data_IF_952136803603
#
_entry.id   IF_952136803603
#
_cell.length_a   1.000
_cell.length_b   1.000
_cell.length_c   1.000
_cell.angle_alpha   90.00
_cell.angle_beta   90.00
_cell.angle_gamma   90.00
#
_symmetry.space_group_name_H-M   'P 1'
#
loop_
_entity.id
_entity.type
_entity.pdbx_description
1 polymer ?
#
# COMPACT_ATOMS: atom_id res chain seq x y z
N UNK A 1 -37.47 -7.02 5.51
CA UNK A 1 -36.55 -6.62 4.34
C UNK A 1 -35.44 -6.50 5.51
N UNK A 2 -34.81 -7.72 5.81
CA UNK A 2 -33.21 -7.45 6.65
C UNK A 2 -32.52 -6.75 6.20
N UNK A 3 -32.16 -5.82 7.00
CA UNK A 3 -31.18 -5.17 7.33
C UNK A 3 -29.66 -5.59 6.95
N UNK A 4 -29.34 -5.90 5.61
CA UNK A 4 -27.66 -6.49 5.71
C UNK A 4 -27.19 -5.36 6.36
N UNK A 5 -26.08 -5.85 7.16
CA UNK A 5 -25.34 -5.11 7.64
C UNK A 5 -24.60 -4.30 6.70
N UNK A 6 -24.28 -2.90 6.05
CA UNK A 6 -23.60 -2.34 5.09
C UNK A 6 -22.26 -2.82 5.33
N UNK A 7 -21.59 -3.28 4.49
CA UNK A 7 -20.17 -3.51 4.27
C UNK A 7 -19.21 -2.33 4.98
N UNK A 8 -18.23 -2.23 6.26
CA UNK A 8 -17.79 -1.41 7.09
C UNK A 8 -16.84 -0.81 5.59
N UNK A 9 -17.09 0.78 5.32
CA UNK A 9 -16.18 1.50 4.82
C UNK A 9 -14.71 0.93 4.53
N UNK A 10 -13.84 0.36 3.75
CA UNK A 10 -12.70 0.07 3.64
C UNK A 10 -11.97 1.51 4.05
N UNK A 11 -10.94 1.36 5.14
CA UNK A 11 -10.46 2.49 5.08
C UNK A 11 -9.04 2.68 4.60
N UNK A 12 -8.44 3.69 4.78
CA UNK A 12 -7.35 3.82 4.43
C UNK A 12 -6.04 4.15 5.82
N UNK A 13 -5.12 3.58 6.04
CA UNK A 13 -4.60 4.51 7.28
C UNK A 13 -3.02 4.84 6.25
N UNK A 14 -3.15 6.14 6.68
CA UNK A 14 -1.55 6.58 6.13
C UNK A 14 -1.00 7.35 7.32
N UNK A 15 0.28 7.48 7.13
CA UNK A 15 1.35 7.93 7.88
C UNK A 15 1.12 9.50 7.61
N UNK A 16 1.23 10.49 8.90
CA UNK A 16 0.93 11.39 8.89
C UNK A 16 1.78 12.36 9.79
N UNK A 17 1.91 13.77 10.28
CA UNK A 17 2.43 14.28 11.34
C UNK A 17 1.73 15.46 11.71
N UNK A 18 1.24 15.81 12.79
CA UNK A 18 0.65 17.04 13.24
C UNK A 18 2.05 18.14 12.75
N UNK A 19 1.51 19.58 12.82
CA UNK A 19 2.38 20.47 12.96
C UNK A 19 1.77 21.80 13.74
N UNK A 20 2.54 22.54 14.52
CA UNK A 20 2.02 23.66 15.05
C UNK A 20 2.66 25.04 14.26
N UNK A 21 1.79 25.61 13.93
CA UNK A 21 2.29 27.01 13.17
C UNK A 21 2.11 28.58 14.56
N UNK A 22 3.57 29.08 14.31
CA UNK A 22 3.05 29.85 15.59
C UNK A 22 2.90 30.70 15.19
N UNK A 23 3.01 31.41 14.15
CA UNK A 23 2.59 32.87 13.19
C UNK A 23 1.40 33.17 13.39
N UNK A 24 0.53 31.66 13.63
CA UNK A 24 -1.07 32.12 13.65
C UNK A 24 -1.94 30.79 14.56
N UNK A 25 -1.15 30.50 15.40
CA UNK A 25 -1.51 29.58 16.77
C UNK A 25 -1.77 28.40 16.32
N UNK A 26 -2.35 28.29 14.75
CA UNK A 26 -2.80 27.07 14.16
C UNK A 26 -2.01 25.47 14.21
N UNK A 27 -2.93 25.02 14.40
CA UNK A 27 -2.60 23.45 14.53
C UNK A 27 -3.10 22.65 13.10
N UNK A 28 -2.12 21.79 12.46
CA UNK A 28 -2.12 21.72 11.13
C UNK A 28 -1.84 19.77 11.00
N UNK A 29 -2.56 18.96 10.45
CA UNK A 29 -2.82 17.96 10.34
C UNK A 29 -2.30 17.51 8.81
N UNK A 30 -1.42 16.62 8.98
CA UNK A 30 -0.83 16.58 7.37
C UNK A 30 -0.50 15.16 7.14
N UNK A 31 -1.31 14.60 6.47
CA UNK A 31 -1.70 13.27 5.85
C UNK A 31 -0.90 12.87 4.29
N UNK A 32 -0.03 11.85 4.71
CA UNK A 32 1.40 11.85 3.44
C UNK A 32 1.00 10.79 2.69
N UNK A 33 0.33 11.18 1.26
CA UNK A 33 -0.30 10.41 0.26
C UNK A 33 -0.33 10.66 -0.92
N UNK A 34 0.87 10.92 -2.25
CA UNK A 34 0.94 11.20 -3.23
C UNK A 34 -0.19 10.67 -4.25
N UNK A 35 -0.91 9.60 -3.78
CA UNK A 35 -1.90 8.54 -4.77
C UNK A 35 -3.41 9.65 -4.46
N UNK A 36 -3.09 9.53 -3.19
CA UNK A 36 -4.90 10.68 -2.64
C UNK A 36 -5.09 11.74 -3.15
N UNK A 37 -3.36 12.32 -3.11
CA UNK A 37 -3.63 13.66 -3.41
C UNK A 37 -3.94 13.98 -5.63
N UNK A 38 -3.13 13.10 -5.61
CA UNK A 38 -3.62 13.15 -7.29
C UNK A 38 -5.04 12.88 -7.30
N UNK A 39 -5.49 12.06 -6.62
CA UNK A 39 -6.74 11.54 -6.91
C UNK A 39 -8.00 12.47 -6.96
N UNK A 40 -7.59 13.62 -5.38
CA UNK A 40 -8.44 14.30 -5.02
C UNK A 40 -7.87 15.65 -5.52
N UNK A 41 -6.71 16.29 -6.22
CA UNK A 41 -6.59 17.13 -7.02
C UNK A 41 -8.09 18.02 -7.80
N UNK A 42 -8.60 17.58 -8.45
CA UNK A 42 -9.89 17.86 -9.04
C UNK A 42 -10.86 17.70 -8.67
N UNK A 43 -10.94 17.49 -7.12
CA UNK A 43 -12.47 17.83 -6.73
C UNK A 43 -12.34 18.53 -5.39
N UNK A 44 -11.79 19.69 -6.17
CA UNK A 44 -11.94 20.93 -5.32
C UNK A 44 -12.82 21.91 -5.32
N UNK A 45 -13.69 22.56 -4.25
CA UNK A 45 -13.77 22.90 -2.82
C UNK A 45 -13.89 21.30 -1.97
N UNK A 46 -12.95 20.67 -1.29
CA UNK A 46 -13.41 19.53 -0.23
C UNK A 46 -13.26 19.81 1.26
N UNK A 47 -14.56 20.02 1.97
CA UNK A 47 -14.27 20.15 3.36
C UNK A 47 -14.70 18.94 3.80
N UNK A 48 -13.84 19.23 5.13
CA UNK A 48 -13.37 17.89 6.18
C UNK A 48 -13.38 18.17 7.70
N UNK A 49 -13.91 17.06 8.26
CA UNK A 49 -13.85 17.21 10.09
C UNK A 49 -13.31 16.24 10.31
N UNK A 50 -12.01 16.68 11.13
CA UNK A 50 -11.24 15.70 12.05
C UNK A 50 -11.51 15.39 13.35
N UNK A 51 -11.57 13.64 13.36
CA UNK A 51 -12.11 13.81 14.56
C UNK A 51 -10.75 12.94 15.00
N UNK A 52 -10.44 12.49 16.49
CA UNK A 52 -9.49 11.58 17.11
C UNK A 52 -9.74 10.38 18.12
N UNK A 53 -9.62 9.26 17.73
CA UNK A 53 -10.08 7.61 18.04
C UNK A 53 -8.93 7.42 18.30
N UNK A 54 -8.96 7.16 20.05
CA UNK A 54 -7.33 6.11 20.14
C UNK A 54 -6.07 7.03 19.82
N UNK A 55 -5.12 6.09 18.93
CA UNK A 55 -4.47 6.88 18.28
C UNK A 55 -4.21 7.10 17.07
N UNK A 56 -5.57 7.45 16.39
CA UNK A 56 -5.93 8.21 15.01
C UNK A 56 -6.31 9.20 14.76
N UNK A 57 -5.57 10.00 14.05
CA UNK A 57 -6.62 11.24 13.24
C UNK A 57 -7.32 10.33 12.01
N UNK A 58 -8.84 10.70 12.34
CA UNK A 58 -9.39 10.68 11.62
C UNK A 58 -9.87 11.35 10.68
N UNK A 59 -10.45 11.80 9.20
CA UNK A 59 -10.70 12.65 8.08
C UNK A 59 -12.17 12.27 7.56
N UNK A 60 -13.17 12.96 7.99
CA UNK A 60 -14.32 13.10 7.21
C UNK A 60 -14.67 14.17 6.46
N UNK A 61 -15.03 13.33 5.11
CA UNK A 61 -15.52 14.46 4.32
C UNK A 61 -17.02 14.90 5.14
N UNK A 62 -17.57 16.03 4.88
CA UNK A 62 -18.65 17.00 5.46
C UNK A 62 -18.94 17.26 4.76
N UNK A 63 -20.45 18.01 5.05
CA UNK A 63 -21.13 19.81 4.06
C UNK A 63 -20.72 20.88 4.62
N UNK A 64 -19.75 21.38 5.97
CA UNK A 64 -19.83 22.10 6.83
C UNK A 64 -18.35 21.68 7.68
N UNK A 65 -17.35 22.43 7.35
CA UNK A 65 -15.65 22.03 7.93
C UNK A 65 -14.62 22.78 7.56
N UNK A 66 -13.22 22.34 8.01
CA UNK A 66 -12.35 22.69 7.22
C UNK A 66 -11.50 22.31 5.90
N UNK A 67 -11.22 23.21 5.26
CA UNK A 67 -11.24 23.38 3.52
C UNK A 67 -9.72 22.07 3.65
N UNK A 68 -10.07 20.81 2.59
CA UNK A 68 -8.82 20.13 2.67
C UNK A 68 -8.00 20.72 1.61
N UNK A 69 -6.91 21.27 1.76
CA UNK A 69 -5.96 21.84 1.05
C UNK A 69 -4.76 20.58 0.65
N UNK A 70 -4.61 20.22 -0.62
CA UNK A 70 -4.17 19.26 -1.79
C UNK A 70 -2.75 19.69 -2.18
N UNK A 71 -1.50 19.22 -1.60
CA UNK A 71 0.22 19.60 -1.75
C UNK A 71 0.51 18.39 -2.35
N UNK A 72 1.40 18.44 -3.49
CA UNK A 72 2.02 17.17 -4.28
C UNK A 72 2.27 16.27 -3.45
N UNK A 73 2.83 15.87 -1.80
CA UNK A 73 2.84 14.44 -1.29
C UNK A 73 1.99 14.21 0.11
N UNK A 74 1.01 15.38 0.06
CA UNK A 74 0.21 15.34 1.34
C UNK A 74 -1.04 16.44 1.34
N UNK A 75 -2.02 16.01 1.70
CA UNK A 75 -3.17 16.42 2.39
C UNK A 75 -3.15 16.95 3.60
N UNK A 76 -3.42 18.42 3.79
CA UNK A 76 -3.51 19.15 4.68
C UNK A 76 -4.78 20.07 4.75
N UNK A 77 -5.34 19.81 6.51
CA UNK A 77 -6.03 20.70 6.90
C UNK A 77 -5.99 21.02 8.46
N UNK A 78 -6.48 22.19 8.92
CA UNK A 78 -6.32 22.68 9.89
C UNK A 78 -7.69 21.85 11.59
N UNK A 79 -6.93 21.97 12.11
CA UNK A 79 -7.35 20.64 13.42
C UNK A 79 -7.60 21.90 15.08
N UNK A 80 -8.80 21.75 15.44
CA UNK A 80 -8.80 22.22 16.78
C UNK A 80 -8.22 21.59 17.50
N UNK A 81 -6.55 22.02 17.83
CA UNK A 81 -5.82 21.36 18.80
C UNK A 81 -6.19 21.65 20.52
N UNK A 82 -6.80 22.38 20.75
CA UNK A 82 -7.56 22.36 22.19
C UNK A 82 -8.78 21.27 22.47
N UNK A 83 -9.17 20.90 21.03
CA UNK A 83 -10.12 19.80 21.26
C UNK A 83 -9.44 18.03 21.04
N UNK A 84 -8.45 18.12 20.06
CA UNK A 84 -8.28 17.02 19.58
C UNK A 84 -6.54 16.60 19.93
N UNK A 85 -5.61 17.45 20.90
CA UNK A 85 -4.63 17.10 21.08
C UNK A 85 -5.00 16.87 22.88
N UNK A 86 -3.70 15.99 23.42
CA UNK A 86 -3.45 16.44 24.61
C UNK A 86 -2.34 17.51 25.20
N UNK A 87 -2.51 17.84 26.21
CA UNK A 87 -1.44 19.21 26.88
C UNK A 87 -0.53 18.09 26.66
N UNK A 88 0.51 17.23 27.04
CA UNK A 88 1.37 16.26 26.82
C UNK A 88 1.94 16.91 24.75
N UNK A 89 0.57 16.40 24.25
CA UNK A 89 1.58 16.40 22.83
C UNK A 89 1.17 18.06 22.39
N UNK A 90 0.26 19.07 23.08
CA UNK A 90 0.72 20.57 22.83
C UNK A 90 2.17 20.71 23.02
N UNK A 91 2.43 20.40 24.13
CA UNK A 91 3.98 21.08 24.95
C UNK A 91 4.92 20.25 24.08
N UNK A 92 4.81 19.21 23.53
CA UNK A 92 6.07 18.11 22.80
C UNK A 92 5.89 19.28 21.18
N UNK A 93 5.01 19.85 20.69
CA UNK A 93 4.97 20.48 19.72
C UNK A 93 5.62 21.91 19.76
N UNK A 94 5.48 22.34 21.26
CA UNK A 94 6.20 23.89 21.87
C UNK A 94 7.62 23.63 22.08
N UNK A 95 8.25 22.82 22.53
CA UNK A 95 9.85 22.08 22.64
C UNK A 95 10.35 22.43 21.33
N UNK A 96 11.81 23.11 21.84
CA UNK A 96 12.70 23.46 20.57
C UNK A 96 13.39 21.39 20.31
N UNK A 97 13.10 20.74 20.74
CA UNK A 97 13.48 19.52 20.22
C UNK A 97 12.95 18.88 19.44
N UNK A 98 11.54 18.73 19.88
CA UNK A 98 10.46 18.65 18.28
C UNK A 98 10.46 19.64 17.03
N UNK A 99 10.82 19.14 15.92
CA UNK A 99 10.75 20.51 14.92
C UNK A 99 9.04 20.91 14.76
N UNK A 100 8.32 21.87 15.95
CA UNK A 100 7.06 22.13 15.65
C UNK A 100 6.34 20.52 15.21
N UNK A 101 6.67 19.48 14.99
CA UNK A 101 5.82 18.47 14.65
C UNK A 101 6.00 16.98 15.38
N UNK A 102 5.07 16.60 15.38
CA UNK A 102 5.39 15.06 15.85
C UNK A 102 4.60 13.86 14.38
N UNK A 103 5.36 12.47 14.58
CA UNK A 103 4.08 11.77 13.45
C UNK A 103 2.63 11.09 14.16
N UNK A 104 2.09 10.43 13.32
CA UNK A 104 1.07 10.13 13.70
C UNK A 104 0.14 9.73 12.36
N UNK A 105 -0.40 8.60 13.27
CA UNK A 105 -1.25 7.80 12.11
C UNK A 105 -2.86 8.33 11.85
N UNK A 106 -3.37 8.67 10.30
CA UNK A 106 -4.61 9.58 9.98
C UNK A 106 -5.13 7.87 9.23
N UNK A 107 -6.18 8.25 9.82
CA UNK A 107 -7.94 7.11 8.84
C UNK A 107 -8.19 8.29 8.20
N UNK A 108 -8.95 7.69 7.01
CA UNK A 108 -9.41 7.94 5.99
C UNK A 108 -10.69 6.98 5.23
N UNK A 109 -11.47 7.45 4.83
CA UNK A 109 -12.60 6.55 3.72
C UNK A 109 -13.09 6.97 2.60
N UNK A 110 -11.97 6.06 1.48
CA UNK A 110 -11.77 6.66 0.44
C UNK A 110 -13.11 6.79 -0.20
N UNK A 111 -14.11 6.20 -0.01
CA UNK A 111 -15.60 6.14 -0.94
C UNK A 111 -16.43 7.62 -0.29
N UNK A 112 -16.22 8.55 0.70
CA UNK A 112 -17.00 8.97 0.86
C UNK A 112 -16.12 10.72 0.59
N UNK A 113 -14.70 10.36 -0.26
CA UNK A 113 -14.11 11.03 -1.27
C UNK A 113 -14.73 10.68 -3.02
N UNK A 114 -15.67 9.66 -3.08
CA UNK A 114 -15.77 9.35 -4.54
C UNK A 114 -14.20 8.09 -5.44
N UNK A 115 -13.44 7.95 -3.65
CA UNK A 115 -12.41 6.97 -4.28
C UNK A 115 -13.04 5.87 -4.33
N UNK A 116 -11.95 4.59 -5.11
CA UNK A 116 -12.40 3.04 -4.73
C UNK A 116 -10.93 3.00 -4.15
N UNK A 117 -11.26 1.97 -2.87
CA UNK A 117 -9.78 2.14 -1.91
C UNK A 117 -8.51 1.12 -2.65
N UNK A 118 -8.82 1.02 -3.98
CA UNK A 118 -7.51 0.17 -5.06
C UNK A 118 -6.72 1.37 -5.53
N UNK A 119 -7.23 2.61 -5.44
CA UNK A 119 -7.38 4.22 -6.15
C UNK A 119 -6.00 4.72 -5.07
N UNK A 120 -5.91 4.08 -3.63
CA UNK A 120 -4.64 4.37 -2.86
C UNK A 120 -3.62 3.41 -3.26
N UNK A 121 -3.82 2.35 -3.65
CA UNK A 121 -2.32 1.80 -3.81
C UNK A 121 -1.47 2.78 -4.25
N UNK A 122 0.12 2.54 -4.05
CA UNK A 122 0.59 3.11 -4.32
C UNK A 122 1.57 2.75 -5.91
N UNK A 123 1.27 1.37 -6.21
CA UNK A 123 1.55 0.74 -8.18
C UNK A 123 0.06 0.12 -8.55
N UNK A 124 0.27 0.65 -9.87
CA UNK A 124 -1.00 0.70 -10.40
C UNK A 124 -1.41 -1.18 -10.98
N UNK A 125 -0.38 -1.81 -10.58
CA UNK A 125 -0.92 -3.13 -11.23
C UNK A 125 -1.27 -3.88 -9.91
N UNK A 126 -0.62 -3.33 -8.87
CA UNK A 126 -0.96 -4.32 -7.72
C UNK A 126 -2.56 -3.77 -7.08
N UNK A 127 -2.74 -2.70 -7.62
CA UNK A 127 -4.33 -2.37 -7.66
C UNK A 127 -5.34 -3.04 -8.37
N UNK A 128 -4.20 -3.12 -9.74
CA UNK A 128 -5.69 -4.05 -10.57
C UNK A 128 -5.12 -5.44 -10.74
N UNK A 129 -4.25 -6.29 -9.99
CA UNK A 129 -4.58 -7.74 -9.94
C UNK A 129 -5.23 -7.83 -8.29
N UNK A 130 -5.51 -6.93 -7.65
CA UNK A 130 -6.21 -6.61 -5.87
C UNK A 130 -7.40 -6.77 -6.40
N UNK A 131 -8.43 -6.21 -7.51
CA UNK A 131 -9.65 -5.72 -7.89
C UNK A 131 -9.79 -7.43 -8.35
N UNK A 132 -8.76 -7.64 -9.20
CA UNK A 132 -8.98 -8.88 -9.89
C UNK A 132 -8.97 -10.04 -8.94
N UNK A 133 -8.60 -10.54 -8.04
CA UNK A 133 -8.82 -11.40 -6.70
C UNK A 133 -9.69 -11.01 -5.98
N UNK A 134 -9.77 -10.10 -5.58
CA UNK A 134 -11.19 -10.18 -4.65
C UNK A 134 -13.01 -10.02 -5.80
N UNK A 135 -12.71 -9.89 -7.16
CA UNK A 135 -13.92 -10.35 -7.72
C UNK A 135 -13.87 -11.64 -8.27
N UNK A 136 -12.50 -13.01 -7.80
CA UNK A 136 -12.66 -13.85 -8.06
C UNK A 136 -12.96 -14.06 -6.35
N UNK A 137 -12.99 -13.92 -5.10
CA UNK A 137 -13.84 -13.80 -3.95
C UNK A 137 -12.75 -14.23 -2.77
N UNK A 138 -11.36 -13.40 -2.96
CA UNK A 138 -10.36 -13.14 -2.17
C UNK A 138 -10.77 -11.58 -1.54
N UNK A 139 -10.46 -12.23 -0.07
CA UNK A 139 -10.74 -11.06 0.94
C UNK A 139 -9.33 -10.40 0.87
N UNK A 140 -8.86 -9.14 -0.12
CA UNK A 140 -8.29 -8.32 0.32
C UNK A 140 -8.16 -7.29 0.93
N UNK A 141 -7.14 -7.01 1.81
CA UNK A 141 -7.13 -6.16 3.09
C UNK A 141 -8.05 -4.89 2.64
N UNK A 142 -9.11 -4.47 3.48
CA UNK A 142 -10.22 -3.21 3.47
C UNK A 142 -9.19 -2.11 3.95
N UNK A 143 -7.94 -2.37 4.67
CA UNK A 143 -7.46 -1.06 5.63
C UNK A 143 -5.97 -1.28 4.58
N UNK A 144 -5.90 -0.44 3.56
CA UNK A 144 -4.38 -0.13 2.97
C UNK A 144 -3.16 1.02 3.99
N UNK A 145 -1.82 0.53 3.84
CA UNK A 145 -1.33 1.21 4.63
C UNK A 145 -0.63 1.96 3.76
N UNK A 146 -0.40 3.22 3.79
CA UNK A 146 0.66 4.32 2.86
C UNK A 146 1.92 4.75 3.30
N UNK A 147 2.95 4.63 2.87
CA UNK A 147 3.96 4.58 1.99
C UNK A 147 5.18 3.87 2.72
N UNK A 148 5.17 3.66 3.68
CA UNK A 148 6.13 2.45 4.61
C UNK A 148 5.94 1.60 4.75
N UNK A 149 4.79 0.83 4.64
CA UNK A 149 4.33 -0.48 5.05
C UNK A 149 3.81 -1.67 4.42
N UNK A 150 3.60 -1.73 3.07
CA UNK A 150 3.52 -2.59 2.63
C UNK A 150 5.46 -3.27 2.30
N UNK A 151 6.20 -3.89 2.94
CA UNK A 151 7.21 -4.57 2.38
C UNK A 151 7.19 -5.01 1.07
N UNK A 152 6.07 -5.30 0.49
CA UNK A 152 5.42 -5.71 -1.02
C UNK A 152 4.53 -5.31 -1.80
N UNK A 153 4.30 -5.64 -3.08
CA UNK A 153 3.11 -4.68 -3.73
C UNK A 153 2.00 -4.62 -3.28
N UNK A 154 1.75 -5.82 -3.05
CA UNK A 154 0.65 -6.85 -2.39
C UNK A 154 0.61 -7.72 -1.46
N UNK A 155 -0.07 -7.71 -0.72
CA UNK A 155 -0.03 -8.57 0.99
C UNK A 155 -1.62 -9.08 1.15
N UNK A 156 -2.15 -10.02 1.60
CA UNK A 156 -3.37 -10.34 2.10
C UNK A 156 -2.86 -11.80 2.39
N UNK A 157 -3.93 -12.26 3.66
CA UNK A 157 -4.15 -13.58 4.35
C UNK A 157 -5.22 -14.45 3.71
N UNK A 158 -5.52 -15.67 3.14
CA UNK A 158 -6.10 -16.53 2.63
C UNK A 158 -5.76 -17.91 3.12
N UNK A 159 -7.29 -18.63 3.65
CA UNK A 159 -6.81 -19.52 4.30
C UNK A 159 -5.64 -19.62 5.70
N UNK A 160 -5.70 -18.98 6.79
CA UNK A 160 -4.45 -18.34 7.40
C UNK A 160 -3.01 -19.39 6.68
N UNK A 161 -2.95 -18.32 5.35
CA UNK A 161 -1.35 -18.40 4.98
C UNK A 161 -1.52 -17.08 4.11
N UNK A 162 -0.42 -16.44 4.89
CA UNK A 162 0.03 -15.01 4.11
C UNK A 162 0.58 -15.08 2.83
N UNK A 163 -0.27 -14.50 1.77
CA UNK A 163 0.19 -14.37 0.41
C UNK A 163 1.24 -13.18 0.67
N UNK A 164 1.92 -12.73 -0.32
CA UNK A 164 3.06 -12.13 -0.48
C UNK A 164 3.25 -11.99 -2.14
N UNK A 165 3.24 -10.82 -2.76
CA UNK A 165 3.14 -10.49 -4.01
C UNK A 165 3.49 -9.31 -4.67
N UNK A 166 5.34 -9.63 -5.41
CA UNK A 166 5.77 -8.70 -5.99
C UNK A 166 5.47 -8.75 -7.69
N UNK A 167 5.57 -7.26 -8.12
CA UNK A 167 5.26 -6.74 -9.44
C UNK A 167 6.11 -6.41 -10.09
N UNK A 168 6.89 -6.76 -11.42
CA UNK A 168 7.53 -5.48 -12.14
C UNK A 168 7.71 -5.76 -13.25
N UNK A 169 6.94 -5.07 -14.33
CA UNK A 169 7.00 -4.84 -15.16
C UNK A 169 8.41 -4.79 -16.40
N UNK A 170 9.76 -4.60 -15.35
CA UNK A 170 10.93 -4.01 -16.18
C UNK A 170 11.06 -5.29 -17.41
N UNK A 171 11.80 -4.67 -18.76
CA UNK A 171 11.55 -5.68 -19.55
C UNK A 171 13.36 -5.81 -19.45
N UNK A 172 13.86 -7.31 -20.13
CA UNK A 172 15.43 -7.43 -19.81
C UNK A 172 15.88 -6.51 -20.73
N UNK A 173 16.90 -6.29 -20.73
CA UNK A 173 17.51 -5.03 -21.86
C UNK A 173 19.26 -5.33 -21.31
N UNK A 174 20.15 -5.17 -22.29
CA UNK A 174 21.58 -5.25 -22.42
C UNK A 174 22.19 -4.86 -21.40
N UNK A 175 21.45 -3.76 -20.47
CA UNK A 175 21.88 -3.17 -19.08
C UNK A 175 21.47 -3.91 -17.78
N UNK A 176 20.42 -4.65 -17.96
CA UNK A 176 20.10 -4.88 -16.84
C UNK A 176 19.63 -6.62 -17.05
N UNK A 177 20.16 -7.61 -17.66
CA UNK A 177 19.82 -9.05 -17.93
C UNK A 177 21.42 -9.71 -17.21
N UNK A 178 22.40 -9.49 -17.34
CA UNK A 178 23.63 -9.62 -16.86
C UNK A 178 24.43 -9.44 -15.66
N UNK A 179 24.07 -8.03 -15.38
CA UNK A 179 24.60 -7.08 -13.97
C UNK A 179 23.55 -6.78 -13.08
N UNK A 180 23.14 -7.79 -12.31
CA UNK A 180 22.58 -7.84 -11.16
C UNK A 180 23.08 -7.14 -9.91
N UNK A 181 24.32 -6.47 -10.37
CA UNK A 181 25.14 -6.19 -9.03
C UNK A 181 25.21 -4.84 -9.33
N UNK A 182 25.09 -4.25 -10.38
CA UNK A 182 25.63 -2.59 -10.15
C UNK A 182 24.28 -1.49 -11.32
N UNK A 183 23.30 -2.02 -11.90
CA UNK A 183 22.44 -1.24 -12.39
C UNK A 183 21.24 -1.23 -11.69
N UNK A 184 20.76 0.49 -11.26
CA UNK A 184 19.59 0.10 -10.81
C UNK A 184 18.34 -0.72 -11.04
N UNK A 185 18.54 -0.54 -12.46
CA UNK A 185 16.98 -1.50 -12.51
C UNK A 185 17.29 -3.07 -12.47
N UNK A 186 18.40 -3.46 -12.86
CA UNK A 186 18.58 -4.87 -11.96
C UNK A 186 18.63 -5.00 -10.58
N UNK A 187 19.13 -3.76 -10.10
CA UNK A 187 18.64 -4.32 -8.31
C UNK A 187 17.06 -4.10 -7.85
N UNK A 188 16.24 -3.08 -8.32
CA UNK A 188 14.91 -3.58 -8.42
C UNK A 188 14.56 -4.79 -8.83
N UNK A 189 14.77 -5.30 -9.77
CA UNK A 189 14.13 -6.62 -10.21
C UNK A 189 14.70 -7.82 -9.16
N UNK A 190 15.82 -7.67 -8.52
CA UNK A 190 16.64 -8.70 -7.53
C UNK A 190 16.00 -8.42 -5.99
N UNK A 191 15.80 -6.90 -5.78
CA UNK A 191 14.58 -6.88 -4.78
C UNK A 191 13.40 -7.36 -4.97
N UNK A 192 12.91 -7.17 -5.71
CA UNK A 192 11.09 -8.13 -5.63
C UNK A 192 11.27 -9.82 -5.32
N UNK A 193 12.95 -10.00 -6.05
CA UNK A 193 12.76 -11.18 -6.26
C UNK A 193 12.82 -12.11 -4.88
N UNK A 194 13.98 -11.73 -3.92
CA UNK A 194 14.71 -11.14 -2.70
C UNK A 194 13.71 -11.60 -1.65
N UNK A 195 13.01 -9.98 -1.85
CA UNK A 195 12.00 -10.07 -0.85
C UNK A 195 10.98 -10.92 -0.27
N UNK A 196 9.89 -11.02 -1.98
CA UNK A 196 9.29 -12.73 -1.99
C UNK A 196 9.76 -13.60 -1.04
N UNK A 197 11.26 -14.24 -2.11
CA UNK A 197 11.43 -15.21 -1.92
C UNK A 197 12.17 -15.49 -0.03
N UNK A 198 12.58 -14.27 0.66
CA UNK A 198 12.96 -14.32 1.83
C UNK A 198 11.99 -14.86 2.97
N UNK A 199 10.56 -13.97 2.67
CA UNK A 199 9.40 -14.33 3.31
C UNK A 199 9.35 -16.01 3.34
N UNK A 200 8.76 -16.42 2.22
CA UNK A 200 9.03 -17.66 2.35
C UNK A 200 10.28 -18.67 2.61
N UNK A 201 11.83 -18.34 2.80
CA UNK A 201 12.20 -19.26 3.35
C UNK A 201 12.09 -18.81 4.63
N UNK A 202 11.91 -17.66 5.42
CA UNK A 202 12.04 -17.41 6.66
C UNK A 202 10.57 -18.14 7.11
N UNK A 203 9.55 -18.08 6.63
CA UNK A 203 8.25 -19.30 7.36
C UNK A 203 8.81 -21.05 7.11
N UNK A 204 9.86 -21.49 6.18
CA UNK A 204 9.66 -22.42 5.51
C UNK A 204 10.80 -22.28 6.67
N UNK A 205 12.11 -21.69 7.30
CA UNK A 205 13.18 -22.01 8.69
C UNK A 205 12.65 -22.11 9.68
N UNK A 206 11.18 -21.71 9.71
CA UNK A 206 10.26 -21.50 11.05
C UNK A 206 9.91 -22.59 11.18
N UNK A 207 9.36 -23.15 10.62
CA UNK A 207 8.63 -24.62 10.53
C UNK A 207 7.18 -24.12 10.16
N UNK A 208 6.51 -23.37 10.14
CA UNK A 208 5.53 -22.72 9.56
C UNK A 208 4.92 -23.12 8.65
N UNK A 209 5.33 -22.71 7.81
CA UNK A 209 5.30 -22.85 6.31
C UNK A 209 3.95 -22.03 5.78
N UNK A 210 3.78 -21.24 6.42
CA UNK A 210 2.57 -20.29 6.59
C UNK A 210 2.36 -18.94 5.01
N UNK A 211 3.41 -18.77 4.21
CA UNK A 211 3.86 -18.32 3.49
C UNK A 211 3.69 -18.76 2.39
N UNK A 212 3.03 -18.32 0.82
CA UNK A 212 3.25 -18.42 -0.16
C UNK A 212 3.87 -16.70 -1.17
N UNK A 213 4.62 -17.07 -1.80
CA UNK A 213 5.18 -15.97 -2.59
C UNK A 213 4.81 -16.00 -3.81
N UNK A 214 4.62 -14.69 -3.83
CA UNK A 214 4.55 -14.49 -6.10
C UNK A 214 5.27 -13.18 -6.42
N UNK A 215 5.85 -13.80 -7.48
CA UNK A 215 6.84 -12.53 -7.95
C UNK A 215 6.00 -12.92 -9.46
N UNK A 216 5.84 -11.71 -9.90
CA UNK A 216 5.47 -11.25 -10.97
C UNK A 216 6.16 -10.50 -12.16
N UNK A 217 6.75 -11.06 -13.33
CA UNK A 217 7.09 -10.56 -13.66
C UNK A 217 7.31 -10.59 -15.56
N UNK A 218 7.88 -9.70 -15.95
CA UNK A 218 7.82 -9.75 -17.18
C UNK A 218 8.29 -11.28 -18.32
N UNK A 219 7.72 -11.51 -19.46
CA UNK A 219 7.63 -12.90 -19.78
C UNK A 219 8.91 -13.26 -20.36
N UNK A 220 9.51 -12.02 -21.28
CA UNK A 220 11.28 -12.20 -21.56
C UNK A 220 11.85 -12.56 -21.08
N UNK A 221 11.86 -12.30 -19.40
CA UNK A 221 12.70 -12.56 -18.67
C UNK A 221 12.92 -14.43 -18.61
N UNK A 222 11.63 -15.35 -19.15
CA UNK A 222 11.91 -16.66 -19.45
C UNK A 222 13.29 -17.33 -20.32
N UNK A 223 13.74 -16.37 -21.55
CA UNK A 223 14.55 -16.62 -22.22
C UNK A 223 15.97 -16.19 -21.92
N UNK A 224 16.20 -15.92 -20.58
CA UNK A 224 17.41 -16.31 -19.41
C UNK A 224 17.30 -17.69 -18.14
N UNK A 225 18.49 -17.64 -18.84
CA UNK A 225 18.55 -19.77 -18.04
C UNK A 225 18.83 -19.18 -16.32
N UNK A 226 19.32 -18.11 -16.16
CA UNK A 226 19.57 -17.86 -14.11
C UNK A 226 18.11 -17.50 -14.07
N UNK A 227 17.18 -17.18 -14.64
CA UNK A 227 15.90 -16.78 -14.13
C UNK A 227 15.12 -17.94 -14.17
N UNK A 228 15.05 -19.40 -15.36
CA UNK A 228 14.78 -20.28 -15.17
C UNK A 228 15.06 -21.28 -14.47
N UNK A 229 16.29 -21.54 -14.12
CA UNK A 229 17.02 -22.28 -13.18
C UNK A 229 16.21 -21.87 -11.07
N UNK A 230 15.79 -20.42 -10.91
CA UNK A 230 15.31 -20.34 -10.01
C UNK A 230 14.09 -20.93 -9.69
N UNK A 231 13.17 -21.18 -10.36
CA UNK A 231 11.85 -21.35 -10.70
C UNK A 231 11.93 -22.96 -9.46
N UNK A 232 12.36 -23.84 -9.85
CA UNK A 232 12.78 -25.35 -9.09
C UNK A 232 12.89 -25.01 -7.57
N UNK A 233 13.80 -24.39 -7.18
CA UNK A 233 14.30 -23.38 -6.13
C UNK A 233 13.32 -22.69 -4.93
N UNK A 234 13.09 -21.75 -6.01
CA UNK A 234 12.01 -21.17 -5.62
C UNK A 234 10.35 -21.99 -5.39
N UNK A 235 10.17 -22.78 -5.88
CA UNK A 235 8.77 -24.04 -5.54
C UNK A 235 9.27 -24.65 -3.80
N UNK A 236 10.31 -24.57 -3.60
CA UNK A 236 10.60 -25.86 -2.74
C UNK A 236 9.96 -24.85 -1.34
N UNK A 237 10.07 -23.71 -1.08
CA UNK A 237 9.68 -22.99 -0.15
C UNK A 237 8.23 -22.22 -0.21
N UNK A 238 7.49 -22.45 -1.61
CA UNK A 238 6.24 -21.73 -1.70
C UNK A 238 6.63 -20.92 -2.26
N UNK A 239 7.47 -19.92 -3.11
CA UNK A 239 7.64 -19.32 -3.73
C UNK A 239 7.28 -19.46 -5.47
N UNK A 240 6.90 -18.21 -6.04
CA UNK A 240 6.21 -18.90 -7.48
C UNK A 240 6.47 -17.64 -8.50
N UNK A 241 7.41 -17.89 -9.61
CA UNK A 241 7.22 -16.89 -10.51
C UNK A 241 6.46 -17.21 -11.24
N UNK A 242 5.46 -16.11 -11.52
CA UNK A 242 4.43 -15.60 -12.36
C UNK A 242 5.17 -15.13 -13.72
N UNK A 243 5.33 -14.93 -14.97
CA UNK A 243 5.59 -14.51 -15.93
C UNK A 243 3.93 -13.41 -16.97
N UNK A 244 4.48 -12.63 -17.10
CA UNK A 244 2.59 -11.30 -17.36
C UNK A 244 3.89 -10.92 -18.88
N UNK A 245 3.31 -10.79 -20.06
CA UNK A 245 3.19 -9.48 -20.62
C UNK A 245 2.44 -8.22 -20.48
N UNK A 246 1.98 -8.03 -19.00
CA UNK A 246 1.31 -6.49 -18.80
C UNK A 246 0.39 -6.24 -19.83
N UNK A 247 0.21 -7.34 -20.40
CA UNK A 247 -0.66 -6.62 -22.21
C UNK A 247 -2.49 -7.18 -21.76
N UNK A 248 -3.15 -7.28 -22.62
CA UNK A 248 -4.70 -7.24 -22.83
C UNK A 248 -4.96 -8.59 -21.75
N UNK A 249 -5.37 -8.60 -20.43
CA UNK A 249 -6.24 -9.45 -19.85
C UNK A 249 -4.92 -9.90 -19.09
N UNK A 250 -3.85 -9.76 -18.99
CA UNK A 250 -2.64 -10.32 -17.93
C UNK A 250 -3.46 -10.72 -16.63
N UNK A 251 -3.86 -9.17 -15.93
CA UNK A 251 -4.55 -9.53 -14.50
C UNK A 251 -5.15 -10.77 -14.86
N UNK A 252 -6.33 -11.26 -15.60
CA UNK A 252 -7.34 -12.50 -15.19
C UNK A 252 -6.13 -13.80 -15.45
N UNK A 253 -5.45 -13.34 -16.35
CA UNK A 253 -4.46 -15.12 -16.52
C UNK A 253 -3.45 -15.11 -15.38
N UNK A 254 -2.91 -14.20 -14.85
CA UNK A 254 -2.21 -14.32 -13.77
C UNK A 254 -2.87 -14.59 -12.03
N UNK A 255 -3.91 -13.87 -11.97
CA UNK A 255 -5.04 -14.15 -10.80
C UNK A 255 -5.51 -15.83 -10.95
N UNK A 256 -5.98 -15.97 -12.10
CA UNK A 256 -5.94 -17.42 -11.99
C UNK A 256 -5.03 -18.77 -11.88
N UNK A 257 -3.76 -17.84 -12.31
CA UNK A 257 -2.02 -19.02 -11.87
C UNK A 257 -2.50 -18.65 -10.43
N UNK A 258 -2.44 -17.64 -9.46
CA UNK A 258 -1.82 -17.57 -8.40
C UNK A 258 -3.12 -18.29 -7.38
N UNK A 259 -4.04 -17.96 -7.84
CA UNK A 259 -5.46 -19.33 -7.35
C UNK A 259 -4.94 -20.80 -7.45
N UNK A 260 -4.57 -21.11 -9.00
CA UNK A 260 -4.30 -22.57 -8.93
C UNK A 260 -2.93 -22.81 -7.60
N UNK A 261 -2.41 -22.03 -7.75
CA UNK A 261 -0.87 -22.30 -6.89
C UNK A 261 -1.28 -22.58 -5.20
N UNK A 262 -2.15 -21.84 -5.24
CA UNK A 262 -2.98 -21.34 -3.18
C UNK A 262 -3.31 -22.84 -3.18
N UNK A 263 -4.32 -23.33 -3.91
CA UNK A 263 -5.30 -24.51 -3.93
C UNK A 263 -4.43 -25.73 -3.81
N UNK A 264 -3.09 -25.80 -4.49
CA UNK A 264 -2.36 -27.36 -4.14
C UNK A 264 -1.78 -27.39 -2.56
#
# INVERSE_FOLDING_TARGET
>A
MENKPQPNPKEAILTGYIRYRPSNGTYYLMANSRMLCNQLISQKPIKVKVTKEDNFFIIHKVLEGNILTIRKKEIVTCISGINLLTVEERSKLMNKEHKLSFPVQVKLFPSQFNLDIYSLYPDQDAAILARKLEEKGFNIPTRIMTPKSFDHDLEFIYANKRIVIEITQTIPGKNNYLNFKHAGLGGIVRAHFLEAYHNCVNSFLSGKKDTIGFIIIHERWKEYSHITKLIPEFSKVNCHIIFSNFKDNWEEITTTQIITEIKK
#
